data_IF_860592468815
#
_entry.id   IF_860592468815
#
_cell.length_a   1.000
_cell.length_b   1.000
_cell.length_c   1.000
_cell.angle_alpha   90.00
_cell.angle_beta   90.00
_cell.angle_gamma   90.00
#
_symmetry.space_group_name_H-M   'P 1'
#
loop_
_entity.id
_entity.type
_entity.pdbx_description
1 polymer ?
#
# COMPACT_ATOMS: atom_id res chain seq x y z
N UNK A 1 10.16 56.76 2.01
CA UNK A 1 9.97 55.19 1.12
C UNK A 1 9.58 56.11 -0.53
N UNK A 2 10.59 55.38 -1.17
CA UNK A 2 10.22 55.39 -2.63
C UNK A 2 9.31 54.93 -2.93
N UNK A 3 8.77 54.78 -4.37
CA UNK A 3 7.80 53.86 -5.17
C UNK A 3 8.18 52.66 -5.19
N UNK A 4 9.73 52.88 -5.48
CA UNK A 4 10.70 51.43 -5.67
C UNK A 4 10.64 50.58 -4.87
N UNK A 5 10.70 51.23 -3.59
CA UNK A 5 10.96 50.22 -2.03
C UNK A 5 9.98 49.93 -1.55
N UNK A 6 8.48 50.40 -2.24
CA UNK A 6 7.58 49.79 -1.41
C UNK A 6 7.04 48.88 -2.39
N UNK A 7 7.48 48.67 -3.64
CA UNK A 7 6.63 47.45 -4.68
C UNK A 7 8.11 46.25 -4.28
N UNK A 8 9.27 46.45 -4.01
CA UNK A 8 10.18 45.59 -3.50
C UNK A 8 9.97 44.79 -1.98
N UNK A 9 9.18 45.75 -1.38
CA UNK A 9 8.46 44.73 0.41
C UNK A 9 7.27 43.97 -0.52
N UNK A 10 6.47 44.54 -1.51
CA UNK A 10 5.99 43.66 -1.74
C UNK A 10 6.11 42.74 -2.63
N UNK A 11 6.51 42.49 -3.24
CA UNK A 11 6.95 41.34 -4.20
C UNK A 11 7.89 40.57 -3.07
N UNK A 12 8.83 40.97 -1.83
CA UNK A 12 9.37 40.24 -0.69
C UNK A 12 8.65 39.16 -0.06
N UNK A 13 7.15 40.17 0.34
CA UNK A 13 6.15 39.70 0.97
C UNK A 13 5.63 38.17 0.13
N UNK A 14 4.88 38.81 -1.42
CA UNK A 14 4.54 37.54 -2.35
C UNK A 14 5.88 36.12 -2.28
N UNK A 15 6.91 36.67 -2.14
CA UNK A 15 7.96 35.57 -2.76
C UNK A 15 7.82 34.70 -1.01
N UNK A 16 7.86 35.16 -0.25
CA UNK A 16 7.75 34.43 1.34
C UNK A 16 6.88 33.73 1.49
N UNK A 17 5.70 34.54 0.95
CA UNK A 17 4.13 33.40 0.51
C UNK A 17 4.56 32.47 0.30
N UNK A 18 5.09 32.78 -1.27
CA UNK A 18 5.05 31.16 -2.00
C UNK A 18 5.79 30.04 -1.42
N UNK A 19 6.97 30.53 -0.90
CA UNK A 19 7.83 29.99 -0.80
C UNK A 19 7.21 28.80 0.85
N UNK A 20 6.52 29.45 1.70
CA UNK A 20 5.75 28.80 2.58
C UNK A 20 4.68 27.98 2.28
N UNK A 21 4.29 28.22 1.11
CA UNK A 21 2.86 27.68 0.17
C UNK A 21 3.70 26.42 -0.21
N UNK A 22 4.88 26.53 -0.76
CA UNK A 22 5.70 24.98 -1.32
C UNK A 22 6.19 24.58 -0.37
N UNK A 23 6.72 24.79 0.73
CA UNK A 23 7.11 24.14 2.09
C UNK A 23 5.76 23.54 2.44
N UNK A 24 4.96 24.04 2.66
CA UNK A 24 3.71 23.23 3.33
C UNK A 24 3.17 22.18 2.47
N UNK A 25 3.22 22.64 1.35
CA UNK A 25 3.03 21.53 -0.02
C UNK A 25 3.79 20.37 -0.37
N UNK A 26 5.34 20.60 0.16
CA UNK A 26 6.23 19.18 0.28
C UNK A 26 6.56 18.87 1.41
N UNK A 27 5.86 18.99 2.54
CA UNK A 27 5.94 18.70 3.79
C UNK A 27 4.50 17.60 3.90
N UNK A 28 3.24 18.20 3.66
CA UNK A 28 2.10 17.09 3.50
C UNK A 28 2.51 16.07 2.14
N UNK A 29 2.88 16.33 1.13
CA UNK A 29 2.83 15.25 0.35
C UNK A 29 3.79 14.24 1.17
N UNK A 30 4.92 14.43 1.71
CA UNK A 30 6.04 13.70 2.63
C UNK A 30 5.13 13.15 3.64
N UNK A 31 4.76 13.43 4.44
CA UNK A 31 3.82 13.02 5.70
C UNK A 31 2.21 12.03 4.98
N UNK A 32 1.82 12.25 3.56
CA UNK A 32 0.44 11.44 3.08
C UNK A 32 1.85 9.82 2.55
N UNK A 33 2.55 10.53 2.07
CA UNK A 33 3.38 8.82 1.66
C UNK A 33 3.98 8.36 2.56
N UNK A 34 4.58 8.66 3.54
CA UNK A 34 4.52 7.86 4.75
C UNK A 34 3.72 6.92 5.31
N UNK A 35 2.42 7.87 5.37
CA UNK A 35 1.31 7.04 6.13
C UNK A 35 0.44 6.04 4.79
N UNK A 36 0.68 5.97 3.76
CA UNK A 36 0.36 4.96 2.66
C UNK A 36 1.39 4.15 2.80
N UNK A 37 2.76 4.14 3.20
CA UNK A 37 3.74 3.12 3.46
C UNK A 37 3.33 2.20 4.75
N UNK A 38 2.98 3.26 5.19
CA UNK A 38 2.46 2.34 7.14
C UNK A 38 1.33 1.74 6.58
N UNK A 39 0.12 2.37 5.79
CA UNK A 39 -1.17 1.69 5.83
C UNK A 39 -0.99 0.62 5.22
N UNK A 40 -0.01 0.57 3.79
CA UNK A 40 0.10 -0.89 3.10
C UNK A 40 0.69 -1.73 3.84
N UNK A 41 1.79 -1.69 4.34
CA UNK A 41 2.64 -2.38 5.24
C UNK A 41 1.60 -3.04 6.64
N UNK A 42 0.58 -2.20 6.71
CA UNK A 42 0.22 -2.86 7.99
C UNK A 42 -1.08 -3.82 7.26
N UNK A 43 -1.73 -3.40 6.19
CA UNK A 43 -3.03 -4.00 5.67
C UNK A 43 -2.50 -5.65 4.86
N UNK A 44 -1.36 -5.32 4.67
CA UNK A 44 -0.78 -6.94 4.19
C UNK A 44 -0.29 -7.31 6.02
N UNK A 45 -0.09 -7.21 6.70
CA UNK A 45 0.41 -7.97 8.15
C UNK A 45 -1.12 -8.06 8.60
N UNK A 46 -2.31 -7.50 8.00
CA UNK A 46 -3.35 -8.06 9.15
C UNK A 46 -3.84 -9.30 8.58
N UNK A 47 -3.41 -9.24 7.15
CA UNK A 47 -3.76 -10.26 5.58
C UNK A 47 -2.62 -11.82 6.12
N UNK A 48 -1.55 -11.18 6.34
CA UNK A 48 -0.87 -12.47 6.70
C UNK A 48 -1.00 -13.27 8.34
N UNK A 49 -1.78 -12.66 8.95
CA UNK A 49 -2.30 -13.21 10.43
C UNK A 49 -3.48 -14.13 10.19
N UNK A 50 -4.42 -13.44 9.36
CA UNK A 50 -5.24 -14.06 9.04
C UNK A 50 -5.14 -15.68 8.16
N UNK A 51 -4.45 -15.36 7.16
CA UNK A 51 -3.24 -16.66 6.44
C UNK A 51 -3.06 -17.12 7.32
N UNK A 52 -2.03 -17.09 8.10
CA UNK A 52 -1.63 -17.80 9.68
C UNK A 52 -2.47 -18.50 10.39
N UNK A 53 -3.58 -17.96 10.63
CA UNK A 53 -4.83 -18.67 11.45
C UNK A 53 -5.38 -19.41 10.84
N UNK A 54 -5.54 -19.26 9.50
CA UNK A 54 -5.78 -20.20 8.38
C UNK A 54 -5.13 -21.43 7.88
N UNK A 55 -4.13 -21.25 8.24
CA UNK A 55 -2.76 -22.57 7.82
C UNK A 55 -2.89 -23.42 9.13
N UNK A 56 -3.07 -22.47 10.42
CA UNK A 56 -3.12 -23.63 11.77
C UNK A 56 -4.45 -24.62 11.52
N UNK A 57 -5.61 -23.37 11.31
CA UNK A 57 -7.05 -24.19 11.34
C UNK A 57 -6.91 -25.55 10.07
N UNK A 58 -6.51 -25.06 9.08
CA UNK A 58 -6.67 -26.24 7.97
C UNK A 58 -5.40 -27.39 7.86
N UNK A 59 -4.59 -26.97 8.94
CA UNK A 59 -3.55 -27.75 8.71
C UNK A 59 -2.64 -27.53 7.36
N UNK A 60 -2.38 -26.53 6.91
CA UNK A 60 -1.84 -26.17 5.68
C UNK A 60 -0.33 -25.72 5.92
N UNK A 61 0.55 -25.37 4.67
CA UNK A 61 1.82 -25.28 4.72
C UNK A 61 2.19 -24.05 3.68
N UNK A 62 1.64 -22.88 3.62
CA UNK A 62 1.99 -21.72 2.40
C UNK A 62 3.43 -22.07 2.47
N UNK A 63 4.18 -22.24 1.50
CA UNK A 63 5.35 -22.08 1.41
C UNK A 63 5.56 -20.38 0.79
N UNK A 64 4.91 -20.41 -0.41
CA UNK A 64 5.01 -18.73 -1.23
C UNK A 64 3.92 -18.11 -0.93
N UNK A 65 4.17 -16.99 -0.74
CA UNK A 65 3.09 -15.76 -0.39
C UNK A 65 3.01 -14.78 -1.41
N UNK A 66 2.17 -14.28 -1.77
CA UNK A 66 2.49 -12.91 -2.42
C UNK A 66 1.08 -11.46 -1.91
N UNK A 67 1.42 -10.62 -1.81
CA UNK A 67 0.33 -9.88 -1.27
C UNK A 67 0.78 -8.80 -2.66
N UNK A 68 -0.90 -8.26 -2.99
CA UNK A 68 -1.08 -7.23 -3.75
C UNK A 68 -2.03 -6.55 -2.97
N UNK A 69 -2.04 -5.07 -2.92
CA UNK A 69 -2.86 -4.44 -2.71
C UNK A 69 -3.51 -3.36 -3.80
N UNK A 70 -4.79 -2.98 -3.83
CA UNK A 70 -5.48 -2.12 -5.07
C UNK A 70 -5.87 -0.61 -4.68
N UNK A 71 -5.92 0.12 -5.78
CA UNK A 71 -6.02 1.46 -5.51
C UNK A 71 -7.19 1.74 -4.53
N UNK A 72 -7.96 1.28 -4.41
CA UNK A 72 -9.00 0.94 -2.81
C UNK A 72 -8.15 0.81 -1.12
N UNK A 73 -7.65 0.58 -1.29
CA UNK A 73 -6.73 0.48 -0.13
C UNK A 73 -7.23 -1.08 -0.20
N UNK A 74 -7.60 -1.74 -0.37
CA UNK A 74 -7.88 -3.36 0.00
C UNK A 74 -7.24 -4.35 -0.48
N UNK A 75 -6.29 -4.98 -0.03
CA UNK A 75 -5.44 -6.05 0.14
C UNK A 75 -5.74 -7.38 -0.18
N UNK A 76 -4.92 -8.13 -0.81
CA UNK A 76 -4.88 -9.64 -1.56
C UNK A 76 -3.96 -10.07 -1.34
N UNK A 77 -4.06 -11.40 -0.04
CA UNK A 77 -2.63 -12.25 0.25
C UNK A 77 -3.00 -13.42 -1.00
N UNK A 78 -2.21 -13.86 -2.07
CA UNK A 78 -2.33 -14.83 -2.32
C UNK A 78 -1.53 -15.95 -1.70
N UNK A 79 -1.59 -17.30 -1.28
CA UNK A 79 -1.06 -17.92 -0.87
C UNK A 79 -0.71 -19.18 -1.10
N UNK A 80 -0.05 -20.08 -1.64
CA UNK A 80 0.45 -21.38 -2.41
C UNK A 80 1.19 -22.26 -1.25
N UNK A 81 0.31 -23.98 -1.08
CA UNK A 81 1.02 -24.78 -0.89
C UNK A 81 1.53 -25.63 -1.61
N UNK A 82 2.22 -25.81 -1.99
CA UNK A 82 3.37 -26.50 -2.63
C UNK A 82 3.20 -28.37 -2.66
N UNK A 83 3.27 -28.73 -1.55
CA UNK A 83 2.99 -29.81 -0.50
C UNK A 83 1.62 -30.65 -0.74
N UNK A 84 0.28 -29.61 -0.28
CA UNK A 84 -0.53 -30.23 -0.79
C UNK A 84 -1.56 -29.78 -1.91
N UNK A 85 -0.69 -28.88 -2.43
CA UNK A 85 -1.01 -28.38 -3.96
C UNK A 85 -2.51 -27.77 -3.65
N UNK A 86 -2.49 -26.46 -2.72
CA UNK A 86 -3.74 -25.96 -2.89
C UNK A 86 -3.57 -24.37 -2.78
N UNK A 87 -4.37 -23.75 -3.32
CA UNK A 87 -3.58 -22.14 -3.28
C UNK A 87 -5.00 -21.49 -2.29
N UNK A 88 -4.55 -20.77 -1.38
CA UNK A 88 -5.15 -19.85 -1.03
C UNK A 88 -5.31 -18.04 -1.52
N UNK A 89 -6.62 -17.66 -0.84
CA UNK A 89 -6.73 -16.59 -1.17
C UNK A 89 -6.92 -15.94 -0.39
N UNK A 90 -6.39 -14.60 0.65
CA UNK A 90 -7.31 -13.86 1.81
C UNK A 90 -7.68 -12.39 1.54
N UNK A 91 -8.34 -12.11 1.59
CA UNK A 91 -9.19 -10.92 1.40
C UNK A 91 -9.14 -10.02 2.81
N UNK A 92 -9.61 -9.25 2.85
CA UNK A 92 -10.47 -8.55 3.87
C UNK A 92 -11.64 -9.47 4.53
N UNK A 93 -12.82 -9.64 3.85
CA UNK A 93 -13.79 -10.15 4.31
C UNK A 93 -13.66 -11.36 4.20
N UNK A 94 -13.26 -11.78 3.25
CA UNK A 94 -13.10 -13.32 2.83
C UNK A 94 -11.95 -14.35 2.52
N UNK A 95 -12.13 -15.55 2.73
CA UNK A 95 -10.91 -16.49 2.27
C UNK A 95 -11.64 -17.72 1.45
N UNK A 96 -10.55 -17.97 0.18
CA UNK A 96 -11.05 -18.86 -0.40
C UNK A 96 -9.94 -19.91 -1.03
N UNK A 97 -10.20 -21.01 -0.77
CA UNK A 97 -9.14 -22.27 -1.03
C UNK A 97 -9.18 -23.34 -1.44
N UNK A 98 -8.46 -23.47 -2.60
CA UNK A 98 -8.91 -24.31 -3.63
C UNK A 98 -7.57 -25.34 -3.88
N UNK A 99 -8.01 -26.32 -4.98
CA UNK A 99 -6.72 -27.01 -5.36
C UNK A 99 -6.05 -26.62 -6.43
N UNK A 100 -4.84 -26.84 -6.77
CA UNK A 100 -3.80 -26.28 -7.95
C UNK A 100 -4.45 -26.62 -9.04
N UNK A 101 -5.28 -27.47 -9.32
CA UNK A 101 -5.93 -27.73 -10.33
C UNK A 101 -6.93 -26.93 -11.07
N UNK A 102 -7.76 -26.14 -9.92
CA UNK A 102 -8.57 -25.33 -10.43
C UNK A 102 -7.85 -23.60 -10.70
N UNK A 103 -6.76 -24.02 -10.33
CA UNK A 103 -5.44 -22.55 -10.68
C UNK A 103 -5.00 -22.52 -12.10
N UNK A 104 -5.90 -21.41 -12.49
CA UNK A 104 -5.66 -21.20 -13.79
C UNK A 104 -4.42 -20.76 -14.24
N UNK A 105 -4.03 -19.60 -13.92
CA UNK A 105 -2.52 -18.81 -14.34
C UNK A 105 -2.59 -17.47 -12.52
N UNK A 106 -1.09 -17.34 -12.45
CA UNK A 106 -1.58 -15.76 -12.00
C UNK A 106 0.57 -15.15 -12.77
N UNK A 107 0.16 -14.14 -13.35
CA UNK A 107 0.77 -13.66 -14.46
C UNK A 107 1.42 -12.03 -13.67
N UNK A 108 2.32 -12.26 -13.01
CA UNK A 108 3.40 -10.95 -12.77
C UNK A 108 3.79 -10.50 -13.89
N UNK A 109 3.56 -9.11 -14.42
CA UNK A 109 3.58 -8.24 -14.99
C UNK A 109 4.04 -6.97 -14.42
N UNK A 110 5.63 -6.68 -14.20
CA UNK A 110 6.46 -5.83 -13.78
C UNK A 110 6.22 -5.13 -14.94
N UNK A 111 5.95 -4.03 -15.28
CA UNK A 111 6.72 -2.48 -16.31
C UNK A 111 7.03 -1.48 -15.57
#
# INVERSE_FOLDING_TARGET
MTVSSIIQYVLLAFLVAITLLNLYALTVGKKKKQQATANYQQTLRDLELKAYDLMQKHKLSFDEKHGYINDSGSGILLTFDTKNRMVGITLSDEFYLFPFSDFIDCKQKYE
#
